data_IF_059830612744
#
_entry.id   IF_059830612744
#
_cell.length_a   1.000
_cell.length_b   1.000
_cell.length_c   1.000
_cell.angle_alpha   90.00
_cell.angle_beta   90.00
_cell.angle_gamma   90.00
#
_symmetry.space_group_name_H-M   'P 1'
#
loop_
_entity.id
_entity.type
_entity.pdbx_description
1 polymer ?
#
# COMPACT_ATOMS: atom_id res chain seq x y z
N UNK A 1 33.07 -67.06 -38.48
CA UNK A 1 32.39 -65.83 -38.28
C UNK A 1 32.43 -65.48 -37.14
N UNK A 2 33.11 -64.04 -36.67
CA UNK A 2 33.50 -63.62 -35.44
C UNK A 2 32.57 -61.98 -35.98
N UNK A 3 31.85 -61.93 -34.28
CA UNK A 3 30.83 -60.50 -34.69
C UNK A 3 31.72 -59.46 -34.28
N UNK A 4 31.77 -58.38 -34.86
CA UNK A 4 32.02 -57.02 -34.52
C UNK A 4 31.44 -56.44 -33.29
N UNK A 5 32.37 -55.97 -32.73
CA UNK A 5 32.10 -55.46 -31.49
C UNK A 5 32.02 -53.58 -32.20
N UNK A 6 30.87 -52.66 -31.88
CA UNK A 6 30.59 -51.53 -32.46
C UNK A 6 30.76 -51.05 -31.17
N UNK A 7 31.94 -50.16 -30.80
CA UNK A 7 31.65 -49.30 -30.18
C UNK A 7 31.36 -48.18 -29.95
N UNK A 8 30.36 -48.07 -29.23
CA UNK A 8 29.45 -46.91 -28.99
C UNK A 8 30.09 -45.76 -28.44
N UNK A 9 30.53 -44.73 -29.19
CA UNK A 9 30.68 -43.57 -28.43
C UNK A 9 30.46 -42.38 -27.57
N UNK A 10 30.99 -42.46 -26.35
CA UNK A 10 30.57 -42.09 -25.43
C UNK A 10 30.39 -40.65 -25.68
N UNK A 11 29.31 -40.18 -25.49
CA UNK A 11 29.01 -38.41 -25.95
C UNK A 11 29.55 -37.81 -24.43
N UNK A 12 30.54 -36.66 -24.33
CA UNK A 12 30.93 -36.51 -23.74
C UNK A 12 29.99 -35.02 -23.17
N UNK A 13 29.49 -35.34 -21.38
CA UNK A 13 28.73 -34.04 -21.28
C UNK A 13 30.04 -33.21 -20.98
N UNK A 14 30.10 -31.95 -21.77
CA UNK A 14 30.78 -30.64 -20.91
C UNK A 14 29.86 -30.41 -19.94
N UNK A 15 30.41 -30.89 -18.68
CA UNK A 15 30.20 -29.80 -17.51
C UNK A 15 30.66 -28.32 -17.46
N UNK A 16 29.16 -27.14 -16.92
CA UNK A 16 29.96 -26.19 -16.35
C UNK A 16 31.46 -26.11 -15.12
N UNK A 17 31.64 -25.19 -15.01
CA UNK A 17 33.20 -25.50 -14.32
C UNK A 17 32.63 -24.74 -12.75
N UNK A 18 32.86 -25.25 -11.86
CA UNK A 18 32.74 -24.69 -10.64
C UNK A 18 33.38 -23.24 -10.18
N UNK A 19 33.82 -22.76 -11.20
CA UNK A 19 34.77 -21.90 -11.43
C UNK A 19 33.55 -20.77 -12.00
N UNK A 20 32.87 -20.88 -12.96
CA UNK A 20 31.56 -20.19 -13.54
C UNK A 20 30.72 -20.18 -12.63
N UNK A 21 30.19 -21.35 -11.82
CA UNK A 21 29.57 -20.93 -11.25
C UNK A 21 29.59 -20.03 -9.67
N UNK A 22 30.51 -20.12 -9.09
CA UNK A 22 30.85 -19.09 -8.47
C UNK A 22 31.26 -17.89 -9.01
N UNK A 23 31.85 -17.42 -10.24
CA UNK A 23 31.54 -15.94 -10.46
C UNK A 23 29.99 -15.73 -10.77
N UNK A 24 29.09 -16.50 -11.49
CA UNK A 24 27.47 -15.75 -11.16
C UNK A 24 26.83 -15.94 -10.07
N UNK A 25 26.87 -16.80 -9.31
CA UNK A 25 26.42 -16.42 -7.57
C UNK A 25 27.05 -14.96 -7.23
N UNK A 26 28.56 -14.93 -7.50
CA UNK A 26 29.04 -13.73 -6.59
C UNK A 26 28.22 -12.54 -7.25
N UNK A 27 27.86 -12.59 -8.45
CA UNK A 27 27.12 -11.33 -9.40
C UNK A 27 26.01 -11.05 -8.68
N UNK A 28 25.32 -12.92 -9.14
CA UNK A 28 23.95 -12.40 -8.52
C UNK A 28 23.47 -12.14 -6.65
N UNK A 29 24.61 -12.23 -6.28
CA UNK A 29 24.64 -11.74 -4.72
C UNK A 29 24.73 -10.02 -4.64
N UNK A 30 25.44 -9.95 -5.58
CA UNK A 30 25.71 -8.31 -5.35
C UNK A 30 23.97 -7.65 -6.03
N UNK A 31 23.97 -8.16 -6.86
CA UNK A 31 22.58 -7.46 -7.84
C UNK A 31 20.87 -7.69 -6.65
N UNK A 32 21.28 -9.08 -6.40
CA UNK A 32 20.07 -9.43 -5.13
C UNK A 32 20.24 -8.37 -4.05
N UNK A 33 21.36 -7.71 -3.33
CA UNK A 33 21.98 -6.96 -2.34
C UNK A 33 20.82 -5.87 -2.48
N UNK A 34 21.22 -5.26 -3.90
CA UNK A 34 20.39 -3.75 -4.04
C UNK A 34 19.20 -3.68 -4.41
N UNK A 35 18.96 -5.11 -4.69
CA UNK A 35 17.63 -5.18 -5.92
C UNK A 35 15.90 -5.42 -4.61
N UNK A 36 16.35 -6.12 -3.41
CA UNK A 36 15.73 -6.51 -2.90
C UNK A 36 14.97 -5.57 -1.84
N UNK A 37 15.43 -4.64 -1.36
CA UNK A 37 15.50 -3.44 -0.72
C UNK A 37 14.60 -2.68 -1.29
N UNK A 38 14.67 -2.02 -2.61
CA UNK A 38 14.07 -1.25 -3.58
C UNK A 38 12.94 -1.88 -3.86
N UNK A 39 12.29 -3.81 -4.20
CA UNK A 39 11.53 -4.16 -4.50
C UNK A 39 10.63 -4.21 -3.37
N UNK A 40 11.09 -4.34 -2.45
CA UNK A 40 10.27 -4.13 -0.97
C UNK A 40 9.44 -3.03 -0.87
N UNK A 41 10.20 -2.03 -1.18
CA UNK A 41 9.33 -0.57 -1.34
C UNK A 41 8.54 -0.43 -2.07
N UNK A 42 8.75 -1.30 -3.69
CA UNK A 42 7.79 -0.76 -4.63
C UNK A 42 6.54 -2.07 -4.08
N UNK A 43 6.74 -3.09 -3.88
CA UNK A 43 5.32 -3.73 -3.73
C UNK A 43 4.47 -3.12 -2.10
N UNK A 44 5.02 -2.64 -1.49
CA UNK A 44 4.53 -2.00 -0.41
C UNK A 44 3.41 -0.70 -1.12
N UNK A 45 4.15 -0.21 -1.42
CA UNK A 45 3.74 1.48 -2.41
C UNK A 45 2.30 1.18 -2.91
N UNK A 46 2.18 -0.03 -3.65
CA UNK A 46 1.45 -1.09 -4.93
C UNK A 46 0.10 -1.73 -3.96
N UNK A 47 0.48 -1.74 -2.70
CA UNK A 47 -0.56 -2.25 -1.77
C UNK A 47 -1.19 -1.23 -0.84
N UNK A 48 -0.28 0.11 -0.80
CA UNK A 48 -1.08 1.01 -0.42
C UNK A 48 -1.61 1.83 -1.10
N UNK A 49 -1.13 1.66 -2.36
CA UNK A 49 -2.15 2.51 -3.46
C UNK A 49 -3.46 1.97 -3.91
N UNK A 50 -3.82 0.61 -3.34
CA UNK A 50 -4.60 -0.60 -3.97
C UNK A 50 -5.28 -0.24 -2.82
N UNK A 51 -5.22 -0.32 -1.44
CA UNK A 51 -6.27 0.27 -0.42
C UNK A 51 -6.46 2.02 -0.11
N UNK A 52 -5.71 2.96 -0.84
CA UNK A 52 -6.09 4.19 -1.25
C UNK A 52 -7.22 3.86 -2.23
N UNK A 53 -7.28 2.97 -3.29
CA UNK A 53 -8.07 3.01 -4.00
C UNK A 53 -9.20 2.26 -3.53
N UNK A 54 -9.24 1.56 -2.89
CA UNK A 54 -10.37 0.31 -2.34
C UNK A 54 -11.32 1.46 -1.18
N UNK A 55 -11.03 2.09 -0.34
CA UNK A 55 -11.63 3.60 0.15
C UNK A 55 -12.16 4.47 -0.40
N UNK A 56 -12.11 4.78 -1.70
CA UNK A 56 -12.56 5.62 -2.53
C UNK A 56 -14.46 5.36 -2.44
N UNK A 57 -14.93 4.10 -1.95
CA UNK A 57 -16.12 4.21 -1.84
C UNK A 57 -17.15 4.57 -1.06
N UNK A 58 -15.81 5.12 0.29
CA UNK A 58 -16.22 5.35 1.54
C UNK A 58 -16.55 6.91 1.47
N UNK A 59 -15.67 7.85 0.66
CA UNK A 59 -15.68 9.24 0.18
C UNK A 59 -16.80 9.08 -0.31
N UNK A 60 -17.92 8.46 -0.96
CA UNK A 60 -19.24 8.53 -2.05
C UNK A 60 -20.10 8.11 -0.85
N UNK A 61 -20.19 7.23 -0.10
CA UNK A 61 -21.00 7.19 1.31
C UNK A 61 -21.39 8.44 1.82
N UNK A 62 -20.02 8.40 2.30
CA UNK A 62 -19.77 10.20 3.05
C UNK A 62 -20.75 11.04 2.41
N UNK A 63 -20.01 11.24 1.20
CA UNK A 63 -20.84 12.11 0.01
C UNK A 63 -22.36 11.88 -0.03
N UNK A 64 -22.63 11.14 0.13
CA UNK A 64 -24.57 10.87 0.11
C UNK A 64 -25.02 11.34 1.12
N UNK A 65 -24.52 10.99 2.52
CA UNK A 65 -24.53 10.89 3.94
C UNK A 65 -25.19 12.58 4.24
N UNK A 66 -24.22 13.52 3.18
CA UNK A 66 -24.07 15.06 3.42
C UNK A 66 -25.06 15.48 2.91
N UNK A 67 -25.76 14.67 1.26
CA UNK A 67 -26.27 15.11 0.70
C UNK A 67 -27.93 14.94 1.02
N UNK A 68 -27.73 13.67 1.60
CA UNK A 68 -29.19 13.44 2.32
C UNK A 68 -29.32 14.19 3.61
N UNK A 69 -28.65 14.29 4.60
CA UNK A 69 -28.75 14.73 6.18
C UNK A 69 -28.47 16.11 6.46
N UNK A 70 -27.84 16.23 4.99
CA UNK A 70 -27.23 18.24 4.93
C UNK A 70 -26.01 18.25 6.23
N UNK A 71 -25.61 17.05 6.98
CA UNK A 71 -24.34 17.10 7.92
C UNK A 71 -23.68 16.02 7.64
N UNK A 72 -22.32 16.31 8.21
CA UNK A 72 -21.15 15.16 8.65
C UNK A 72 -21.76 14.00 9.00
N UNK A 73 -21.63 12.90 8.35
CA UNK A 73 -21.60 11.55 9.37
C UNK A 73 -20.46 11.29 10.42
N UNK A 74 -21.83 10.42 11.64
CA UNK A 74 -21.10 10.65 12.85
C UNK A 74 -20.03 9.80 13.17
N UNK A 75 -20.12 8.92 11.90
CA UNK A 75 -19.55 7.97 11.88
C UNK A 75 -19.83 6.87 10.52
N UNK A 76 -18.57 5.96 9.94
CA UNK A 76 -18.88 5.18 8.40
C UNK A 76 -20.09 4.68 8.50
N UNK A 77 -20.75 4.17 9.56
CA UNK A 77 -22.28 3.10 9.64
C UNK A 77 -23.20 3.87 9.28
N UNK A 78 -22.83 5.22 10.09
CA UNK A 78 -24.20 6.51 9.44
C UNK A 78 -23.91 6.23 7.72
N UNK A 79 -23.21 6.69 7.55
CA UNK A 79 -22.98 6.94 5.50
C UNK A 79 -23.31 5.40 5.02
N UNK A 80 -24.08 4.32 6.02
CA UNK A 80 -23.87 3.43 5.00
C UNK A 80 -23.08 2.34 4.66
N UNK A 81 -21.75 2.61 4.92
CA UNK A 81 -20.67 1.81 4.89
C UNK A 81 -20.22 1.31 6.90
N UNK A 82 -20.45 0.66 7.38
CA UNK A 82 -20.08 0.01 8.57
C UNK A 82 -18.69 -0.60 8.35
N UNK A 83 -18.44 -1.29 9.59
CA UNK A 83 -17.17 -2.56 10.10
C UNK A 83 -16.81 -2.97 8.95
N UNK A 84 -16.17 -3.24 8.21
CA UNK A 84 -15.77 -4.03 7.17
C UNK A 84 -16.13 -4.07 5.88
N UNK A 85 -17.27 -2.68 5.12
CA UNK A 85 -17.49 -2.66 4.01
C UNK A 85 -16.70 -2.33 2.97
N UNK A 86 -15.36 -1.85 3.98
CA UNK A 86 -14.09 -2.09 2.86
C UNK A 86 -12.80 -2.71 3.44
N UNK A 87 -12.42 -3.93 3.18
CA UNK A 87 -11.36 -4.98 3.46
C UNK A 87 -10.39 -4.99 2.43
N UNK A 88 -8.86 -5.09 3.16
CA UNK A 88 -8.23 -5.72 2.09
C UNK A 88 -7.41 -6.64 3.10
N UNK A 89 -6.34 -7.58 2.95
CA UNK A 89 -5.56 -8.27 3.53
C UNK A 89 -4.70 -7.71 4.49
N UNK A 90 -4.44 -6.87 4.13
CA UNK A 90 -3.13 -5.65 5.02
C UNK A 90 -4.06 -4.47 5.42
N UNK A 91 -4.80 -4.41 5.64
CA UNK A 91 -5.88 -3.41 6.98
C UNK A 91 -6.75 -3.92 8.23
N UNK A 92 -6.27 -3.28 8.82
CA UNK A 92 -7.09 -3.88 10.55
C UNK A 92 -8.29 -2.89 10.58
N UNK A 93 -8.35 -1.92 10.52
CA UNK A 93 -9.33 -0.91 10.87
C UNK A 93 -9.73 0.17 10.20
N UNK A 94 -10.77 0.24 9.88
CA UNK A 94 -11.57 1.44 8.74
C UNK A 94 -12.36 2.08 9.66
N UNK A 95 -12.41 3.54 9.96
CA UNK A 95 -13.10 4.01 10.71
C UNK A 95 -13.15 6.07 10.13
N UNK A 96 -13.81 6.53 10.85
CA UNK A 96 -13.82 8.14 10.33
C UNK A 96 -13.71 8.67 11.87
N UNK A 97 -13.22 9.73 11.95
CA UNK A 97 -13.55 10.57 13.21
C UNK A 97 -13.66 12.29 12.51
N UNK A 98 -14.16 12.83 13.59
CA UNK A 98 -14.58 14.31 13.40
C UNK A 98 -13.37 14.64 14.16
N UNK A 99 -12.65 15.66 13.45
CA UNK A 99 -11.52 16.24 14.28
C UNK A 99 -11.59 17.67 13.46
N UNK A 100 -12.37 18.52 14.65
CA UNK A 100 -12.63 20.02 14.11
C UNK A 100 -11.19 20.68 14.01
N UNK A 101 -10.97 21.31 12.71
CA UNK A 101 -11.66 21.57 11.17
C UNK A 101 -11.66 20.44 10.05
N UNK A 102 -11.23 19.27 10.70
CA UNK A 102 -11.43 18.18 9.81
C UNK A 102 -12.07 17.47 9.68
N UNK A 103 -12.53 16.31 8.77
CA UNK A 103 -13.36 15.46 8.98
C UNK A 103 -12.21 14.29 8.27
N UNK A 104 -11.86 13.25 8.67
CA UNK A 104 -11.08 12.37 8.03
C UNK A 104 -11.24 10.46 8.32
N UNK A 105 -11.30 10.19 6.82
CA UNK A 105 -11.19 8.74 6.96
C UNK A 105 -9.97 8.25 7.44
N UNK A 106 -10.25 6.92 8.38
CA UNK A 106 -8.67 6.62 8.78
C UNK A 106 -8.57 5.21 8.67
N UNK A 107 -7.44 4.24 8.20
CA UNK A 107 -7.61 3.22 8.07
C UNK A 107 -5.76 2.66 8.11
N UNK A 108 -6.16 1.85 9.13
CA UNK A 108 -4.80 1.02 10.06
C UNK A 108 -4.02 0.03 8.96
N UNK A 109 -3.22 -0.33 8.34
CA UNK A 109 -2.41 -0.80 7.64
C UNK A 109 -2.10 -2.32 8.20
N UNK A 110 -1.87 -3.21 8.21
CA UNK A 110 -1.38 -4.17 8.71
C UNK A 110 -1.13 -5.64 7.62
N UNK A 111 -0.13 -6.18 8.45
CA UNK A 111 -0.17 -7.91 7.87
C UNK A 111 0.89 -7.33 5.86
N UNK A 112 1.58 -6.62 6.24
CA UNK A 112 2.46 -6.27 4.72
C UNK A 112 3.84 -6.91 5.25
N UNK A 113 3.92 -6.96 6.62
CA UNK A 113 5.48 -7.44 6.97
C UNK A 113 6.44 -6.85 6.64
N UNK A 114 5.78 -5.08 7.13
CA UNK A 114 7.24 -4.07 7.38
C UNK A 114 6.74 -3.52 8.88
N UNK A 115 7.81 -3.02 9.70
CA UNK A 115 8.03 -2.57 10.93
C UNK A 115 7.18 -0.93 10.30
N UNK A 116 7.80 -0.44 9.63
CA UNK A 116 7.56 0.98 9.18
C UNK A 116 6.33 1.26 8.41
N UNK A 117 5.39 0.33 8.46
CA UNK A 117 3.96 0.25 7.86
C UNK A 117 2.90 -0.47 8.31
N UNK A 118 3.13 -1.43 8.98
CA UNK A 118 2.16 -2.12 9.66
C UNK A 118 2.19 -1.59 11.33
N UNK A 119 0.76 -1.42 11.56
CA UNK A 119 0.31 -0.20 12.83
C UNK A 119 0.40 1.34 12.06
N UNK A 120 0.66 1.60 11.33
CA UNK A 120 0.30 2.78 11.03
C UNK A 120 -0.75 3.09 10.02
N UNK A 121 -1.09 4.24 10.62
CA UNK A 121 -2.51 4.63 9.30
C UNK A 121 -2.55 5.89 8.97
N UNK A 122 -3.29 5.95 7.49
CA UNK A 122 -3.05 6.28 6.67
C UNK A 122 -4.73 7.24 6.67
N UNK A 123 -4.29 8.41 6.61
CA UNK A 123 -5.89 9.70 6.56
C UNK A 123 -6.21 10.11 4.95
N UNK A 124 -8.08 10.32 4.88
CA UNK A 124 -7.93 10.32 4.11
C UNK A 124 -8.91 11.71 4.35
N UNK A 125 -8.38 13.00 4.44
CA UNK A 125 -8.89 14.27 4.96
C UNK A 125 -9.55 14.83 3.83
N UNK A 126 -11.06 15.54 4.21
CA UNK A 126 -11.64 16.28 3.69
C UNK A 126 -11.54 17.63 3.86
N UNK A 127 -12.31 18.47 2.79
CA UNK A 127 -11.73 20.00 3.17
C UNK A 127 -12.91 20.44 4.25
N UNK A 128 -13.77 19.43 5.50
CA UNK A 128 -14.60 19.97 6.43
C UNK A 128 -14.93 20.96 6.66
N UNK A 129 -13.55 22.19 7.18
CA UNK A 129 -13.56 23.41 7.54
C UNK A 129 -12.55 24.67 7.02
N UNK A 130 -12.65 24.45 5.53
CA UNK A 130 -11.76 25.05 5.06
C UNK A 130 -12.82 26.35 4.86
N UNK A 131 -13.59 26.71 5.74
CA UNK A 131 -14.87 27.53 5.39
C UNK A 131 -15.80 26.73 4.32
N UNK A 132 -15.78 25.50 4.28
CA UNK A 132 -16.49 24.23 3.72
C UNK A 132 -17.38 23.41 4.25
N UNK A 133 -18.49 24.37 5.42
CA UNK A 133 -19.43 23.56 5.34
C UNK A 133 -19.99 23.31 4.14
N UNK A 134 -20.94 22.24 4.34
CA UNK A 134 -21.75 21.13 2.60
C UNK A 134 -21.66 22.04 2.16
N UNK A 135 -21.95 23.11 1.54
CA UNK A 135 -21.93 24.66 0.94
C UNK A 135 -20.78 24.21 -0.34
N UNK A 136 -20.00 23.63 0.19
CA UNK A 136 -18.25 23.50 -0.45
C UNK A 136 -18.47 21.93 -1.53
N UNK A 137 -17.96 22.23 -3.13
CA UNK A 137 -17.36 20.59 -2.94
C UNK A 137 -16.56 19.96 -2.17
N UNK A 138 -16.99 18.54 -1.82
CA UNK A 138 -15.98 17.89 -0.95
C UNK A 138 -14.61 17.27 -2.28
N UNK A 139 -13.62 17.78 -1.21
CA UNK A 139 -12.40 17.56 -1.80
C UNK A 139 -12.09 16.35 -0.93
N UNK A 140 -11.10 15.67 -1.19
CA UNK A 140 -10.15 14.63 -0.51
C UNK A 140 -8.78 14.46 -1.02
N UNK A 141 -8.04 14.48 0.25
CA UNK A 141 -6.69 15.05 0.33
C UNK A 141 -6.02 13.66 1.08
N UNK A 142 -5.07 12.90 0.87
CA UNK A 142 -4.47 11.44 1.12
C UNK A 142 -3.28 12.19 2.10
N UNK A 143 -3.01 11.96 3.06
CA UNK A 143 -1.71 12.23 4.01
C UNK A 143 -1.79 11.01 5.47
N UNK A 144 -0.55 11.16 6.24
CA UNK A 144 -0.03 10.46 7.43
C UNK A 144 -0.26 11.24 8.37
N UNK A 145 -0.87 10.99 9.36
CA UNK A 145 -0.49 11.89 10.46
C UNK A 145 -0.28 11.34 11.90
N UNK A 146 1.50 11.54 12.09
CA UNK A 146 0.98 11.04 13.91
C UNK A 146 -0.17 11.55 14.66
N UNK A 147 -0.10 10.87 15.69
CA UNK A 147 -0.83 11.07 16.40
C UNK A 147 -1.17 12.67 17.66
N UNK A 148 -0.21 13.31 17.60
CA UNK A 148 -0.27 14.76 17.21
C UNK A 148 -0.56 15.75 16.01
N UNK A 149 -0.94 15.22 14.80
CA UNK A 149 -1.26 16.22 13.66
C UNK A 149 -0.21 16.29 12.65
N UNK A 150 1.40 16.09 12.93
CA UNK A 150 1.86 16.32 12.00
C UNK A 150 2.61 14.97 11.19
N UNK A 151 3.37 15.46 9.79
CA UNK A 151 2.90 14.22 9.03
C UNK A 151 4.40 13.08 9.58
N UNK A 152 3.97 12.15 8.79
CA UNK A 152 5.11 10.61 9.39
C UNK A 152 5.99 10.30 8.81
N UNK A 153 6.95 10.63 9.01
CA UNK A 153 8.05 10.71 7.65
C UNK A 153 8.53 9.42 7.08
N UNK A 154 8.90 8.39 8.27
CA UNK A 154 8.86 7.07 8.24
C UNK A 154 7.89 6.12 6.97
N UNK A 155 6.78 6.35 7.75
CA UNK A 155 5.54 5.56 6.48
C UNK A 155 5.76 6.61 5.51
N UNK A 156 5.62 7.84 4.91
CA UNK A 156 6.03 8.72 3.86
C UNK A 156 6.32 8.48 3.05
N UNK A 157 7.93 7.30 2.95
CA UNK A 157 8.35 6.96 1.52
C UNK A 157 7.58 5.65 1.02
N UNK A 158 6.70 5.28 1.44
CA UNK A 158 5.65 3.93 1.09
C UNK A 158 4.06 4.42 0.41
N UNK A 159 4.16 5.48 0.39
CA UNK A 159 3.72 6.72 -0.13
C UNK A 159 3.34 6.78 -1.24
N UNK A 160 2.37 6.39 -2.07
CA UNK A 160 2.12 7.40 -3.77
C UNK A 160 2.30 8.54 -3.45
N UNK A 161 2.91 9.50 -4.95
CA UNK A 161 2.96 11.00 -4.68
C UNK A 161 2.05 11.55 -4.97
N UNK A 162 0.52 10.94 -5.04
CA UNK A 162 -0.75 11.29 -5.01
C UNK A 162 -1.25 11.45 -3.44
N UNK A 163 -0.22 11.19 -2.46
CA UNK A 163 -0.57 11.45 -1.40
C UNK A 163 0.66 12.10 -0.53
N UNK A 164 1.52 12.79 -1.12
CA UNK A 164 2.50 13.72 -0.52
C UNK A 164 2.36 14.72 -0.58
N UNK A 165 1.50 15.92 -1.54
CA UNK A 165 1.86 17.30 -1.48
C UNK A 165 0.90 17.67 -0.75
N UNK A 166 0.17 17.46 0.03
CA UNK A 166 -1.45 17.58 0.25
C UNK A 166 -1.35 18.71 1.91
N UNK A 167 -0.21 19.42 2.25
CA UNK A 167 -0.44 20.68 3.01
C UNK A 167 -0.94 21.99 1.72
#
# INVERSE_FOLDING_TARGET
MLPSARFKKRQSIQGFTLVELMIVVAIIGILAGVAIPQYKVYVIRAKISEAIAATSILKVAVAEYIQTEGRWPPNLAAAGAPDGAVQLSYMSSVGAVEFDPYYFIQVTVTGIGEADVDGHVFHLLSNYNDGGGISKPLTWRCAVLDGVGAFEPIFGKYLPATCHNSI
#
